data_IF_290930588257
#
_entry.id   IF_290930588257
#
_cell.length_a   1.000
_cell.length_b   1.000
_cell.length_c   1.000
_cell.angle_alpha   90.00
_cell.angle_beta   90.00
_cell.angle_gamma   90.00
#
_symmetry.space_group_name_H-M   'P 1'
#
loop_
_entity.id
_entity.type
_entity.pdbx_description
1 polymer ?
#
# COMPACT_ATOMS: atom_id res chain seq x y z
N UNK A 1 -39.60 -7.56 -13.05
CA UNK A 1 -40.79 -7.46 -13.48
C UNK A 1 -41.09 -8.91 -13.27
N UNK A 2 -40.78 -9.61 -14.05
CA UNK A 2 -41.27 -11.02 -14.03
C UNK A 2 -41.26 -11.98 -12.72
N UNK A 3 -40.23 -11.72 -11.64
CA UNK A 3 -40.22 -12.25 -10.37
C UNK A 3 -41.14 -11.66 -9.37
N UNK A 4 -41.94 -10.43 -9.44
CA UNK A 4 -43.12 -9.45 -8.82
C UNK A 4 -44.16 -10.17 -9.47
N UNK A 5 -44.33 -10.34 -10.68
CA UNK A 5 -45.46 -10.88 -11.25
C UNK A 5 -45.79 -11.99 -10.73
N UNK A 6 -45.00 -12.97 -10.46
CA UNK A 6 -44.72 -14.64 -10.43
C UNK A 6 -44.92 -14.66 -8.87
N UNK A 7 -45.03 -13.70 -7.57
CA UNK A 7 -44.97 -13.93 -6.49
C UNK A 7 -47.05 -12.99 -6.52
N UNK A 8 -47.21 -11.96 -7.25
CA UNK A 8 -48.73 -11.72 -7.29
C UNK A 8 -49.68 -12.66 -8.06
N UNK A 9 -48.71 -13.61 -8.82
CA UNK A 9 -49.59 -14.86 -9.10
C UNK A 9 -49.99 -16.32 -8.18
N UNK A 10 -48.55 -16.30 -7.17
CA UNK A 10 -49.10 -17.22 -6.61
C UNK A 10 -49.66 -16.90 -5.01
N UNK A 11 -49.99 -15.56 -4.85
CA UNK A 11 -50.50 -15.00 -3.76
C UNK A 11 -52.52 -15.28 -4.67
N UNK A 12 -52.70 -14.75 -5.63
CA UNK A 12 -53.74 -14.57 -6.24
C UNK A 12 -54.38 -16.24 -6.42
N UNK A 13 -53.39 -17.10 -6.73
CA UNK A 13 -53.89 -18.59 -6.93
C UNK A 13 -54.46 -19.33 -5.17
N UNK A 14 -53.82 -18.59 -4.09
CA UNK A 14 -54.41 -18.91 -3.07
C UNK A 14 -55.41 -18.39 -2.72
N UNK A 15 -55.13 -16.83 -2.51
CA UNK A 15 -56.65 -16.21 -2.37
C UNK A 15 -57.80 -17.32 -3.50
N UNK A 16 -57.30 -17.63 -5.02
CA UNK A 16 -58.86 -17.91 -5.32
C UNK A 16 -59.26 -19.48 -4.75
N UNK A 17 -58.28 -20.25 -4.33
CA UNK A 17 -58.48 -21.67 -3.53
C UNK A 17 -58.88 -21.21 -2.41
N UNK A 18 -58.73 -20.14 -1.35
CA UNK A 18 -59.42 -19.94 -0.20
C UNK A 18 -60.98 -19.44 -0.58
N UNK A 19 -60.87 -18.40 -1.26
CA UNK A 19 -62.14 -17.89 -1.68
C UNK A 19 -63.57 -18.57 -2.08
N UNK A 20 -63.12 -19.30 -2.82
CA UNK A 20 -63.96 -21.26 -3.42
C UNK A 20 -64.47 -21.53 -2.28
N UNK A 21 -62.83 -22.47 -1.28
CA UNK A 21 -63.39 -23.05 -0.01
C UNK A 21 -64.54 -22.32 0.50
N UNK A 22 -64.61 -21.52 1.10
CA UNK A 22 -65.47 -20.59 1.92
C UNK A 22 -66.40 -20.33 1.28
N UNK A 23 -66.76 -20.17 -0.03
CA UNK A 23 -68.04 -19.75 -1.08
C UNK A 23 -69.20 -21.11 -1.04
N UNK A 24 -69.09 -21.85 -0.79
CA UNK A 24 -69.69 -23.34 -0.35
C UNK A 24 -70.18 -22.93 0.99
N UNK A 25 -69.46 -22.77 1.82
CA UNK A 25 -69.83 -21.87 3.31
C UNK A 25 -70.85 -20.61 3.87
N UNK A 26 -70.44 -20.10 2.77
CA UNK A 26 -71.34 -18.62 3.02
C UNK A 26 -73.06 -19.06 2.18
N UNK A 27 -73.00 -19.72 1.39
CA UNK A 27 -74.21 -20.22 0.58
C UNK A 27 -75.24 -20.77 2.02
N UNK A 28 -74.40 -21.84 2.81
CA UNK A 28 -75.07 -22.94 3.45
C UNK A 28 -75.14 -21.51 5.17
N UNK A 29 -74.53 -20.44 4.87
CA UNK A 29 -74.71 -19.44 5.98
C UNK A 29 -76.16 -18.38 5.82
N UNK A 30 -76.67 -18.60 4.01
CA UNK A 30 -77.59 -17.65 4.21
C UNK A 30 -78.83 -18.53 4.48
N UNK A 31 -78.92 -19.82 4.64
CA UNK A 31 -80.15 -20.39 5.10
C UNK A 31 -80.29 -20.44 6.51
N UNK A 32 -79.19 -20.05 7.41
CA UNK A 32 -79.24 -20.19 8.58
C UNK A 32 -80.11 -19.08 9.45
N UNK A 33 -79.95 -19.35 10.69
CA UNK A 33 -80.82 -18.66 11.52
C UNK A 33 -79.93 -17.13 11.97
N UNK A 34 -80.68 -15.85 12.09
CA UNK A 34 -80.08 -14.16 11.72
C UNK A 34 -79.24 -14.49 12.47
N UNK A 35 -78.83 -15.08 13.92
CA UNK A 35 -78.56 -14.67 15.17
C UNK A 35 -76.82 -15.35 14.63
N UNK A 36 -76.70 -16.29 13.72
CA UNK A 36 -75.23 -17.09 13.90
C UNK A 36 -74.46 -16.92 12.76
N UNK A 37 -75.27 -15.69 11.74
CA UNK A 37 -74.28 -15.19 10.42
C UNK A 37 -73.38 -14.05 10.41
N UNK A 38 -73.76 -13.51 11.67
CA UNK A 38 -72.84 -12.75 12.46
C UNK A 38 -71.40 -12.85 12.70
N UNK A 39 -71.46 -14.40 13.37
CA UNK A 39 -70.41 -14.54 14.12
C UNK A 39 -69.73 -16.18 12.84
N UNK A 40 -70.45 -16.76 11.85
CA UNK A 40 -69.77 -17.46 11.10
C UNK A 40 -69.13 -16.45 10.28
N UNK A 41 -69.50 -14.79 9.86
CA UNK A 41 -68.87 -13.87 9.01
C UNK A 41 -67.43 -13.50 9.68
N UNK A 42 -67.32 -13.25 10.22
CA UNK A 42 -66.21 -12.74 11.48
C UNK A 42 -65.45 -14.38 11.82
N UNK A 43 -65.45 -15.88 11.40
CA UNK A 43 -64.95 -16.99 11.65
C UNK A 43 -64.55 -16.77 9.96
N UNK A 44 -65.45 -16.74 8.88
CA UNK A 44 -64.68 -16.61 8.07
C UNK A 44 -63.63 -15.58 7.66
N UNK A 45 -63.78 -14.52 7.96
CA UNK A 45 -62.94 -13.24 7.55
C UNK A 45 -61.37 -13.65 8.68
N UNK A 46 -61.96 -14.19 9.49
CA UNK A 46 -60.42 -14.13 10.26
C UNK A 46 -59.19 -15.84 9.44
N UNK A 47 -60.28 -16.23 9.17
CA UNK A 47 -60.09 -17.51 8.59
C UNK A 47 -59.05 -17.00 7.07
N UNK A 48 -59.71 -16.12 6.42
CA UNK A 48 -58.89 -15.72 5.37
C UNK A 48 -57.51 -15.11 5.60
N UNK A 49 -57.79 -14.03 6.66
CA UNK A 49 -56.87 -12.66 6.70
C UNK A 49 -55.41 -13.85 7.74
N UNK A 50 -55.55 -14.74 8.40
CA UNK A 50 -54.76 -15.91 8.88
C UNK A 50 -54.07 -16.95 7.76
N UNK A 51 -54.55 -17.19 6.74
CA UNK A 51 -54.18 -17.96 5.05
C UNK A 51 -53.34 -16.75 4.06
N UNK A 52 -53.88 -15.55 4.36
CA UNK A 52 -53.47 -14.81 3.52
C UNK A 52 -51.93 -14.58 4.16
N UNK A 53 -52.27 -14.06 5.59
CA UNK A 53 -50.49 -13.73 6.26
C UNK A 53 -49.51 -14.65 6.37
N UNK A 54 -50.11 -16.14 6.62
CA UNK A 54 -49.29 -17.18 6.51
C UNK A 54 -48.81 -17.25 4.49
N UNK A 55 -49.95 -17.34 3.76
CA UNK A 55 -49.11 -17.14 2.62
C UNK A 55 -48.09 -16.58 2.48
N UNK A 56 -48.13 -15.13 2.80
CA UNK A 56 -47.55 -13.95 2.26
C UNK A 56 -46.50 -14.35 2.82
N UNK A 57 -46.63 -14.48 3.80
CA UNK A 57 -44.83 -14.99 4.72
C UNK A 57 -44.22 -15.88 4.10
N UNK A 58 -44.76 -16.76 3.86
CA UNK A 58 -43.80 -17.99 3.07
C UNK A 58 -43.40 -17.56 1.84
N UNK A 59 -44.18 -16.49 0.87
CA UNK A 59 -43.27 -16.45 0.22
C UNK A 59 -42.58 -15.52 0.21
N UNK A 60 -42.36 -14.61 1.25
CA UNK A 60 -41.23 -13.54 1.42
C UNK A 60 -40.25 -14.17 1.93
N UNK A 61 -40.31 -14.91 3.07
CA UNK A 61 -39.29 -16.12 3.29
C UNK A 61 -38.38 -16.61 2.20
N UNK A 62 -38.91 -17.27 1.54
CA UNK A 62 -38.62 -17.92 0.00
C UNK A 62 -37.90 -16.84 -0.31
N UNK A 63 -38.33 -15.79 -0.98
CA UNK A 63 -37.80 -14.48 -1.62
C UNK A 63 -36.36 -13.95 -1.03
N UNK A 64 -36.41 -13.94 0.83
CA UNK A 64 -35.22 -13.15 1.23
C UNK A 64 -33.87 -14.38 0.98
N UNK A 65 -34.56 -15.64 1.27
CA UNK A 65 -33.56 -16.24 1.21
C UNK A 65 -32.69 -16.77 0.08
N UNK A 66 -33.72 -16.46 -1.74
CA UNK A 66 -32.77 -16.68 -2.82
C UNK A 66 -32.09 -15.41 -3.12
N UNK A 67 -32.46 -14.10 -2.53
CA UNK A 67 -32.22 -12.96 -3.00
C UNK A 67 -30.54 -12.89 -1.76
N UNK A 68 -30.53 -13.77 -0.84
CA UNK A 68 -29.03 -13.58 0.19
C UNK A 68 -28.47 -14.59 -0.90
N UNK A 69 -28.86 -15.31 -0.98
CA UNK A 69 -27.60 -16.33 -1.63
C UNK A 69 -27.25 -15.95 -3.19
N UNK A 70 -28.41 -15.49 -3.62
CA UNK A 70 -27.79 -15.07 -5.41
C UNK A 70 -26.84 -13.94 -4.96
N UNK A 71 -26.78 -12.45 -3.92
CA UNK A 71 -25.86 -11.80 -3.63
C UNK A 71 -24.64 -12.00 -3.22
N UNK A 72 -24.80 -13.06 -2.16
CA UNK A 72 -23.07 -14.04 -2.15
C UNK A 72 -22.82 -14.25 -3.36
N UNK A 73 -23.55 -14.98 -4.28
CA UNK A 73 -22.89 -15.70 -5.31
C UNK A 73 -22.44 -14.47 -6.47
N UNK A 74 -23.04 -13.41 -6.59
CA UNK A 74 -22.32 -12.16 -7.30
C UNK A 74 -21.08 -11.66 -6.90
N UNK A 75 -20.85 -11.43 -5.59
CA UNK A 75 -19.97 -11.39 -4.54
C UNK A 75 -18.67 -12.23 -4.69
N UNK A 76 -18.91 -13.53 -5.14
CA UNK A 76 -18.03 -14.00 -5.69
C UNK A 76 -17.30 -13.95 -6.56
N UNK A 77 -15.46 -13.37 -6.38
CA UNK A 77 -14.72 -13.58 -7.62
C UNK A 77 -14.28 -15.17 -7.76
N UNK A 78 -13.89 -14.90 -9.11
CA UNK A 78 -13.45 -15.85 -9.64
C UNK A 78 -11.66 -15.68 -9.28
N UNK A 79 -10.98 -17.23 -9.35
CA UNK A 79 -9.43 -17.04 -9.45
C UNK A 79 -8.87 -15.92 -10.54
N UNK A 80 -9.40 -16.47 -11.64
CA UNK A 80 -9.13 -15.23 -12.68
C UNK A 80 -8.97 -13.54 -12.00
N UNK A 81 -10.34 -13.39 -12.14
CA UNK A 81 -10.40 -11.94 -11.58
C UNK A 81 -9.32 -11.22 -10.52
N UNK A 82 -9.50 -12.13 -9.26
CA UNK A 82 -8.34 -12.05 -7.94
C UNK A 82 -6.86 -11.35 -8.45
N UNK A 83 -7.05 -12.43 -9.69
CA UNK A 83 -4.94 -12.55 -10.11
C UNK A 83 -4.75 -11.18 -10.73
N UNK A 84 -5.98 -10.88 -11.64
CA UNK A 84 -5.73 -9.45 -12.82
C UNK A 84 -5.97 -8.12 -11.52
N UNK A 85 -7.07 -8.13 -10.43
CA UNK A 85 -7.08 -7.17 -9.48
C UNK A 85 -6.01 -6.79 -8.79
N UNK A 86 -5.41 -7.89 -8.42
CA UNK A 86 -3.86 -8.03 -7.98
C UNK A 86 -2.75 -7.08 -8.99
N UNK A 87 -2.79 -7.89 -9.94
CA UNK A 87 -1.68 -7.10 -10.70
C UNK A 87 -2.08 -5.82 -11.25
N UNK A 88 -3.28 -5.06 -10.92
CA UNK A 88 -3.45 -3.77 -11.59
C UNK A 88 -3.41 -3.14 -10.23
N UNK A 89 -3.42 -3.38 -9.14
CA UNK A 89 -3.02 -2.86 -8.00
C UNK A 89 -1.84 -2.93 -7.24
N UNK A 90 -1.15 -3.90 -8.01
CA UNK A 90 0.48 -3.91 -7.95
C UNK A 90 1.32 -3.26 -8.68
N UNK A 91 0.38 -2.95 -10.07
CA UNK A 91 1.52 -2.56 -11.18
C UNK A 91 2.08 -3.44 -11.94
N UNK A 92 2.58 -3.85 -12.89
CA UNK A 92 3.64 -4.55 -13.27
C UNK A 92 5.14 -4.84 -12.71
N UNK A 93 5.38 -6.03 -11.64
CA UNK A 93 6.38 -6.17 -11.13
C UNK A 93 8.07 -5.67 -12.11
N UNK A 94 8.10 -5.90 -12.92
CA UNK A 94 9.25 -5.29 -14.04
C UNK A 94 9.27 -3.63 -14.37
N UNK A 95 7.68 -3.60 -14.46
CA UNK A 95 8.20 -1.68 -14.44
C UNK A 95 8.58 -1.18 -12.83
N UNK A 96 8.28 -1.72 -11.95
CA UNK A 96 8.48 -1.41 -10.63
C UNK A 96 9.57 -1.53 -10.06
N UNK A 97 10.32 -2.72 -10.26
CA UNK A 97 11.66 -3.15 -10.64
C UNK A 97 12.88 -2.03 -11.81
N UNK A 98 12.27 -2.01 -12.54
CA UNK A 98 13.12 -0.82 -13.01
C UNK A 98 12.97 0.68 -12.36
N UNK A 99 11.93 1.17 -11.96
CA UNK A 99 11.60 2.22 -11.28
C UNK A 99 12.93 2.00 -10.18
N UNK A 100 12.80 1.14 -8.95
CA UNK A 100 13.85 1.10 -8.33
C UNK A 100 14.98 0.85 -8.80
N UNK A 101 15.04 0.47 -9.82
CA UNK A 101 16.83 0.99 -10.57
C UNK A 101 16.99 1.96 -10.94
N UNK A 102 15.78 2.36 -11.22
CA UNK A 102 16.69 4.15 -12.38
C UNK A 102 16.65 4.77 -10.82
N UNK A 103 15.78 4.86 -9.71
CA UNK A 103 16.10 5.91 -8.30
C UNK A 103 17.27 5.36 -7.82
N UNK A 104 17.75 4.13 -7.62
CA UNK A 104 19.16 4.19 -7.34
C UNK A 104 20.06 4.77 -8.11
N UNK A 105 20.00 4.42 -9.63
CA UNK A 105 20.97 5.10 -9.96
C UNK A 105 20.93 6.50 -10.07
N UNK A 106 20.06 7.09 -10.34
CA UNK A 106 19.68 8.48 -10.19
C UNK A 106 20.40 9.21 -8.45
N UNK A 107 20.54 8.16 -7.50
CA UNK A 107 20.74 8.81 -6.02
C UNK A 107 22.28 8.70 -6.19
N UNK A 108 23.01 7.59 -6.88
CA UNK A 108 24.36 7.14 -7.03
C UNK A 108 25.14 8.18 -8.09
N UNK A 109 24.24 8.57 -8.97
CA UNK A 109 24.70 10.20 -9.66
C UNK A 109 24.83 11.33 -8.58
N UNK A 110 24.09 11.38 -8.49
CA UNK A 110 23.59 12.51 -7.21
C UNK A 110 25.04 12.62 -6.03
N UNK A 111 24.74 11.42 -5.73
CA UNK A 111 25.98 11.50 -4.82
C UNK A 111 27.71 11.32 -5.17
N UNK A 112 27.75 10.85 -6.51
CA UNK A 112 29.26 10.81 -6.85
C UNK A 112 29.29 12.59 -7.56
N UNK A 113 28.13 13.45 -7.91
CA UNK A 113 28.46 14.52 -8.00
C UNK A 113 28.76 15.36 -7.15
N UNK A 114 28.73 15.18 -5.95
CA UNK A 114 28.76 15.78 -4.77
C UNK A 114 30.33 15.69 -4.22
N UNK A 115 30.89 14.78 -4.80
CA UNK A 115 32.27 14.64 -4.68
C UNK A 115 32.90 15.64 -4.48
N UNK A 116 32.93 16.83 -5.86
CA UNK A 116 33.42 17.83 -6.25
C UNK A 116 33.60 19.05 -4.84
N UNK A 117 32.67 18.60 -4.10
CA UNK A 117 32.66 20.18 -3.14
C UNK A 117 33.23 18.93 -2.06
N UNK A 118 33.91 18.54 -1.46
CA UNK A 118 34.87 17.21 -0.70
C UNK A 118 36.27 18.17 -0.38
N UNK A 119 36.23 18.48 0.75
CA UNK A 119 37.61 18.52 0.91
C UNK A 119 38.63 17.59 1.16
N UNK A 120 38.59 16.46 1.35
CA UNK A 120 39.52 15.42 1.45
C UNK A 120 38.97 13.83 0.99
N UNK A 121 39.38 12.89 0.62
CA UNK A 121 38.46 11.72 0.39
C UNK A 121 40.17 10.69 1.05
N UNK A 122 39.42 10.00 1.51
CA UNK A 122 39.87 8.57 2.45
C UNK A 122 39.73 7.18 1.39
N UNK A 123 40.99 6.55 1.33
CA UNK A 123 40.53 5.45 0.47
C UNK A 123 41.46 4.38 0.80
N UNK A 124 41.13 3.33 0.38
CA UNK A 124 41.25 1.76 0.00
C UNK A 124 41.49 1.38 -1.31
N UNK A 125 42.59 1.40 -1.77
CA UNK A 125 43.04 1.45 -3.04
C UNK A 125 42.58 1.17 -3.83
N UNK A 126 41.94 0.24 -4.05
CA UNK A 126 40.62 -0.73 -4.78
C UNK A 126 39.52 -0.76 -4.16
N UNK A 127 39.00 -0.67 -3.07
CA UNK A 127 37.56 -1.19 -2.23
C UNK A 127 36.87 -0.51 -1.72
N UNK A 128 37.24 0.72 -0.86
CA UNK A 128 36.78 1.88 -0.54
C UNK A 128 37.28 2.77 -0.41
N UNK A 129 36.36 3.96 -0.73
CA UNK A 129 36.46 5.86 -0.84
C UNK A 129 35.61 6.27 0.59
N UNK A 130 35.48 7.46 0.79
CA UNK A 130 35.04 8.38 1.58
C UNK A 130 35.17 9.33 1.17
N UNK A 131 34.42 10.21 0.51
CA UNK A 131 34.88 11.66 0.18
C UNK A 131 34.23 12.42 1.64
N UNK A 132 34.72 12.91 2.79
CA UNK A 132 34.37 14.36 3.12
C UNK A 132 34.57 15.83 3.05
N UNK A 133 33.34 16.24 3.59
CA UNK A 133 33.27 17.93 3.27
C UNK A 133 33.87 18.52 4.91
N UNK A 134 34.43 19.19 4.80
CA UNK A 134 34.49 20.12 6.27
C UNK A 134 34.81 21.75 5.82
N UNK A 135 33.60 22.25 6.82
CA UNK A 135 33.47 23.89 6.59
C UNK A 135 33.15 24.44 7.90
N UNK A 136 34.14 24.88 8.53
CA UNK A 136 34.91 25.33 9.97
C UNK A 136 33.30 25.99 10.35
N UNK A 137 32.20 26.80 9.42
CA UNK A 137 31.45 27.90 9.91
C UNK A 137 29.91 26.74 9.75
N UNK A 138 30.13 25.70 8.96
CA UNK A 138 28.63 24.91 8.70
C UNK A 138 28.60 24.11 9.88
N UNK A 139 29.76 22.83 10.36
CA UNK A 139 29.29 21.68 11.16
C UNK A 139 30.67 21.46 11.98
N UNK A 140 30.62 21.25 13.43
CA UNK A 140 31.44 21.09 14.32
C UNK A 140 32.26 19.68 13.97
N UNK A 141 31.81 18.54 12.94
CA UNK A 141 32.54 17.53 12.52
C UNK A 141 32.33 17.13 10.89
N UNK A 142 32.84 16.63 10.29
CA UNK A 142 32.93 16.93 9.05
C UNK A 142 32.16 15.68 8.88
N UNK A 143 31.10 16.07 7.03
CA UNK A 143 30.32 15.16 6.83
C UNK A 143 30.64 14.42 5.50
N UNK A 144 29.93 13.20 5.43
CA UNK A 144 30.36 12.51 4.41
C UNK A 144 29.11 12.68 3.18
N UNK A 145 30.08 13.57 1.67
CA UNK A 145 29.21 13.42 1.43
C UNK A 145 29.00 12.11 0.15
N UNK A 146 30.34 11.61 -0.02
CA UNK A 146 29.76 10.32 -0.86
C UNK A 146 30.78 8.92 -0.56
N UNK A 147 30.58 7.89 -0.69
CA UNK A 147 31.17 6.70 -0.01
C UNK A 147 30.71 5.94 -0.97
N UNK A 148 31.89 5.08 -1.46
CA UNK A 148 31.48 3.79 -2.13
C UNK A 148 32.57 2.75 -2.17
N UNK A 149 32.21 1.28 -2.87
CA UNK A 149 33.38 0.13 -3.05
C UNK A 149 32.80 0.31 -4.12
N UNK A 150 34.29 -0.64 -4.60
CA UNK A 150 35.06 -1.17 -6.20
C UNK A 150 34.83 -0.24 -7.13
N UNK A 151 33.87 0.18 -7.81
CA UNK A 151 34.18 0.44 -9.39
C UNK A 151 33.87 2.17 -8.81
N UNK A 152 32.90 2.41 -8.00
CA UNK A 152 32.06 3.23 -6.89
C UNK A 152 33.42 4.18 -6.39
N UNK A 153 34.39 3.35 -5.99
CA UNK A 153 35.46 4.24 -4.86
C UNK A 153 36.40 4.56 -6.10
N UNK A 154 36.83 4.14 -6.74
CA UNK A 154 37.75 4.18 -8.16
C UNK A 154 37.09 5.32 -9.23
N UNK A 155 35.78 5.82 -8.87
CA UNK A 155 35.18 6.62 -9.64
C UNK A 155 34.61 8.17 -8.39
N UNK A 156 35.22 7.93 -7.54
CA UNK A 156 35.37 8.92 -6.35
C UNK A 156 36.58 9.04 -6.53
N UNK A 157 37.94 8.76 -6.42
CA UNK A 157 39.06 8.65 -6.14
C UNK A 157 39.43 10.03 -7.89
N UNK A 158 38.78 9.17 -9.11
CA UNK A 158 39.19 9.70 -10.26
C UNK A 158 38.40 11.05 -10.42
N UNK A 159 37.29 11.26 -9.52
CA UNK A 159 36.68 12.94 -9.68
C UNK A 159 37.42 13.62 -8.85
N UNK A 160 38.02 13.30 -7.66
CA UNK A 160 39.04 13.94 -6.38
C UNK A 160 39.70 14.33 -6.87
N UNK A 161 40.98 13.42 -7.71
CA UNK A 161 41.87 13.74 -8.80
C UNK A 161 41.80 15.15 -9.57
N UNK A 162 40.98 14.32 -10.37
CA UNK A 162 40.32 15.70 -11.33
C UNK A 162 40.00 17.11 -10.75
N UNK A 163 39.77 17.37 -9.75
CA UNK A 163 39.05 18.45 -8.96
C UNK A 163 40.62 18.65 -8.03
N UNK A 164 41.36 18.50 -7.87
CA UNK A 164 42.55 18.64 -6.83
C UNK A 164 42.33 18.02 -5.52
N UNK A 165 41.31 17.86 -5.20
CA UNK A 165 41.36 17.00 -3.67
C UNK A 165 42.16 16.10 -3.48
N UNK A 166 42.60 16.47 -2.40
CA UNK A 166 43.87 15.47 -1.60
C UNK A 166 43.48 13.81 -1.22
N UNK A 167 43.89 12.99 -1.82
CA UNK A 167 43.27 11.42 -1.62
C UNK A 167 44.08 11.18 -0.60
N UNK A 168 43.83 10.31 0.30
CA UNK A 168 44.45 9.74 1.90
C UNK A 168 44.58 8.32 1.77
N UNK A 169 45.67 7.27 1.32
CA UNK A 169 45.00 6.20 1.10
C UNK A 169 45.57 5.68 3.10
N UNK A 170 44.22 5.17 3.92
CA UNK A 170 44.20 4.49 5.00
C UNK A 170 43.09 3.21 4.89
N UNK A 171 43.30 2.26 4.29
CA UNK A 171 42.66 1.03 4.47
C UNK A 171 41.88 0.29 5.61
N UNK A 172 42.74 0.82 6.99
CA UNK A 172 41.24 0.54 7.96
C UNK A 172 40.33 1.63 8.19
N UNK A 173 41.03 2.87 8.13
CA UNK A 173 39.94 3.77 8.32
C UNK A 173 39.04 3.91 7.48
N UNK A 174 39.13 4.12 6.35
CA UNK A 174 38.46 3.75 5.09
C UNK A 174 37.43 2.84 4.78
N UNK A 175 37.60 1.32 5.20
CA UNK A 175 36.93 0.01 5.79
C UNK A 175 36.17 0.80 6.62
N UNK A 176 36.47 1.06 8.06
CA UNK A 176 35.83 1.44 9.23
C UNK A 176 34.34 2.62 8.79
N UNK A 177 35.27 3.31 8.45
CA UNK A 177 33.85 4.49 8.13
C UNK A 177 32.65 4.18 6.87
N UNK A 178 33.57 3.40 5.91
CA UNK A 178 32.23 3.01 5.13
C UNK A 178 31.14 1.93 5.81
N UNK A 179 31.85 1.38 6.62
CA UNK A 179 30.95 0.73 7.27
C UNK A 179 30.11 1.26 8.59
N UNK A 180 30.54 2.28 9.20
CA UNK A 180 29.64 3.00 9.92
C UNK A 180 29.21 4.25 10.03
N UNK A 181 29.25 5.04 9.01
CA UNK A 181 29.18 6.19 8.55
C UNK A 181 28.14 6.01 7.18
N UNK A 182 26.96 6.87 7.31
CA UNK A 182 26.07 7.42 6.27
C UNK A 182 26.16 8.51 5.20
N UNK A 183 26.38 8.46 4.04
CA UNK A 183 25.97 9.64 3.55
C UNK A 183 25.35 10.47 4.08
N UNK A 184 25.43 11.94 4.01
CA UNK A 184 25.07 13.31 4.25
C UNK A 184 24.56 13.01 6.00
N UNK A 185 25.52 12.49 6.56
CA UNK A 185 25.87 12.39 8.01
C UNK A 185 26.84 12.96 8.54
N UNK A 186 27.06 13.29 9.84
CA UNK A 186 28.24 13.92 10.47
C UNK A 186 29.11 12.77 10.87
N UNK A 187 30.50 12.70 10.75
CA UNK A 187 30.99 11.31 11.20
C UNK A 187 31.05 11.03 12.93
N UNK A 188 30.85 9.58 13.47
CA UNK A 188 30.98 9.73 14.83
C UNK A 188 32.18 9.86 15.25
N UNK A 189 32.10 10.38 17.13
CA UNK A 189 33.12 10.38 17.62
C UNK A 189 34.09 9.94 17.73
N UNK A 190 34.47 8.51 17.18
CA UNK A 190 35.17 7.45 16.84
C UNK A 190 36.71 7.56 16.05
N UNK A 191 35.75 8.48 14.75
CA UNK A 191 36.66 9.25 13.76
C UNK A 191 37.34 10.62 13.81
N UNK A 192 37.04 11.20 15.18
CA UNK A 192 37.68 12.45 14.97
C UNK A 192 39.13 12.87 15.26
N UNK A 193 39.43 12.06 16.05
CA UNK A 193 40.98 12.11 16.15
C UNK A 193 42.23 11.63 14.64
N UNK A 194 41.38 10.63 14.08
CA UNK A 194 41.97 10.61 12.58
C UNK A 194 41.71 11.81 11.49
N UNK A 195 40.56 11.79 11.57
CA UNK A 195 39.79 12.82 10.50
C UNK A 195 40.76 14.38 10.79
N UNK A 196 40.88 14.65 12.15
CA UNK A 196 41.23 16.14 12.25
C UNK A 196 42.32 15.93 11.90
N UNK A 197 43.69 15.14 12.00
CA UNK A 197 44.79 14.86 11.62
C UNK A 197 45.01 15.25 10.44
N UNK A 198 44.39 14.30 9.63
CA UNK A 198 43.87 14.61 7.90
C UNK A 198 43.95 16.01 7.37
N UNK A 199 42.18 16.30 8.30
CA UNK A 199 42.12 17.90 7.62
C UNK A 199 43.61 18.79 8.11
N UNK A 200 43.90 18.78 9.12
CA UNK A 200 45.30 19.73 9.49
C UNK A 200 46.42 19.46 8.48
N UNK A 201 46.43 18.82 7.86
CA UNK A 201 47.38 18.46 7.05
C UNK A 201 47.34 19.12 5.60
N UNK A 202 45.79 18.97 5.08
CA UNK A 202 45.15 19.77 4.10
C UNK A 202 45.35 21.38 4.72
N UNK A 203 45.00 21.40 5.00
CA UNK A 203 45.13 22.72 5.34
C UNK A 203 46.28 23.41 5.86
N UNK A 204 47.29 22.91 6.26
CA UNK A 204 48.57 22.96 5.91
C UNK A 204 49.11 22.89 5.15
N UNK A 205 49.22 22.31 4.02
CA UNK A 205 49.62 22.29 2.74
C UNK A 205 49.10 23.31 1.68
N UNK A 206 47.43 24.29 2.09
CA UNK A 206 47.20 25.55 1.86
C UNK A 206 47.98 26.71 2.06
N UNK A 207 47.94 26.79 3.49
CA UNK A 207 48.80 28.10 3.78
C UNK A 207 50.33 27.86 3.10
N UNK A 208 50.78 26.65 3.06
CA UNK A 208 52.58 26.96 2.21
C UNK A 208 52.09 27.72 0.79
N UNK A 209 51.42 26.58 0.48
CA UNK A 209 51.21 27.33 -1.08
C UNK A 209 50.44 28.90 -1.44
N UNK A 210 50.06 29.34 -0.17
CA UNK A 210 50.00 30.77 -0.37
C UNK A 210 50.95 31.68 0.05
N UNK A 211 51.63 31.20 0.49
CA UNK A 211 53.04 31.92 1.10
C UNK A 211 54.23 32.28 0.06
N UNK A 212 54.13 31.06 -0.97
CA UNK A 212 55.19 31.10 -2.18
C UNK A 212 54.18 31.65 -3.56
N UNK A 213 53.12 32.52 -3.29
CA UNK A 213 52.24 32.99 -4.07
C UNK A 213 52.78 34.11 -3.39
#
# INVERSE_FOLDING_TARGET
FGKSLFKVVVVGVILFFVLRSEYFGSIDAMFSDPQTILVRMMAAMRKIIIVMLIATAIVAIADLFWTRHHWFTELKMTRHEVKEENKQAQGDPFVKSRQRSLMRDRARRRMIANVHRATLVIANPTHYAVALRYAREENDAPVVLAKGQDLIALKIREIAEQNGIPVFEDPPLARSMFAQVSIDSVIPSVFYKAVAELIHRVYAADAKNKRVR
#
